data_IF_427730723906
#
_entry.id   IF_427730723906
#
_cell.length_a   1.000
_cell.length_b   1.000
_cell.length_c   1.000
_cell.angle_alpha   90.00
_cell.angle_beta   90.00
_cell.angle_gamma   90.00
#
_symmetry.space_group_name_H-M   'P 1'
#
loop_
_entity.id
_entity.type
_entity.pdbx_description
1 polymer ?
#
# COMPACT_ATOMS: atom_id res chain seq x y z
N UNK A 1 16.47 12.65 -3.00
CA UNK A 1 15.52 11.70 -3.38
C UNK A 1 14.39 11.99 -3.95
N UNK A 2 13.55 11.31 -4.45
CA UNK A 2 11.74 11.39 -5.06
C UNK A 2 11.12 10.69 -4.92
N UNK A 3 10.01 10.49 -4.04
CA UNK A 3 8.71 9.82 -3.69
C UNK A 3 7.59 9.79 -4.57
N UNK A 4 7.49 8.80 -4.92
CA UNK A 4 5.97 8.25 -5.40
C UNK A 4 4.93 7.16 -4.58
N UNK A 5 4.10 8.39 -4.34
CA UNK A 5 3.05 7.79 -3.36
C UNK A 5 1.95 7.25 -4.42
N UNK A 6 1.88 5.98 -4.44
CA UNK A 6 1.10 4.88 -5.23
C UNK A 6 -0.33 5.12 -4.60
N UNK A 7 -1.64 5.80 -5.04
CA UNK A 7 -2.76 6.20 -4.33
C UNK A 7 -3.99 5.10 -5.83
N UNK A 8 -3.40 4.04 -5.54
CA UNK A 8 -4.44 3.33 -6.56
C UNK A 8 -5.21 2.12 -5.55
N UNK A 9 -6.14 1.22 -5.75
CA UNK A 9 -6.80 0.63 -5.38
C UNK A 9 -7.68 0.58 -5.04
N UNK A 10 -9.19 -0.32 -5.23
CA UNK A 10 -10.35 0.04 -4.96
C UNK A 10 -10.59 -0.19 -3.51
N UNK A 11 -10.11 -0.51 -2.26
CA UNK A 11 -10.33 -0.88 -0.99
C UNK A 11 -11.36 -1.33 -0.38
N UNK A 12 -11.88 -2.28 -1.41
CA UNK A 12 -13.28 -2.79 -1.31
C UNK A 12 -13.75 -3.63 0.24
N UNK A 13 -12.34 -4.15 0.63
CA UNK A 13 -12.39 -5.39 1.79
C UNK A 13 -12.82 -4.52 2.86
N UNK A 14 -12.93 -3.40 3.16
CA UNK A 14 -13.47 -2.11 4.15
C UNK A 14 -14.64 -1.57 3.40
N UNK A 15 -15.55 -2.28 3.01
CA UNK A 15 -17.12 -1.65 2.78
C UNK A 15 -17.91 -1.89 4.23
N UNK A 16 -18.71 -1.25 4.57
CA UNK A 16 -19.07 0.38 3.53
C UNK A 16 -18.05 1.44 4.22
N UNK A 17 -17.22 1.51 4.34
CA UNK A 17 -16.52 2.99 4.95
C UNK A 17 -15.37 3.43 3.88
N UNK A 18 -14.95 1.80 2.64
CA UNK A 18 -14.75 2.22 1.28
C UNK A 18 -15.68 1.64 0.48
N UNK A 19 -15.43 2.31 -0.85
CA UNK A 19 -16.53 1.89 -1.81
C UNK A 19 -15.31 2.32 -3.38
N UNK A 20 -15.69 1.40 -4.36
CA UNK A 20 -15.03 2.55 -5.81
C UNK A 20 -15.02 3.28 -6.02
N UNK A 21 -15.94 4.55 -5.70
CA UNK A 21 -16.06 6.23 -5.75
C UNK A 21 -15.22 6.27 -4.51
N UNK A 22 -14.89 5.91 -3.71
CA UNK A 22 -14.06 6.33 -2.46
C UNK A 22 -12.94 5.17 -1.31
N UNK A 23 -11.80 5.14 -2.47
CA UNK A 23 -11.27 4.34 -1.48
C UNK A 23 -10.18 4.08 -0.34
N UNK A 24 -9.98 3.13 0.02
CA UNK A 24 -9.28 2.86 1.93
C UNK A 24 -7.94 3.99 1.64
N UNK A 25 -7.25 4.34 1.00
CA UNK A 25 -6.38 5.14 1.24
C UNK A 25 -6.89 6.77 1.22
N UNK A 26 -8.17 7.17 1.16
CA UNK A 26 -8.86 8.70 1.44
C UNK A 26 -9.53 8.55 2.56
N UNK A 27 -9.41 7.34 3.20
CA UNK A 27 -10.47 7.25 4.86
C UNK A 27 -9.58 7.72 5.76
N UNK A 28 -9.94 8.41 6.88
CA UNK A 28 -9.74 8.58 8.54
C UNK A 28 -9.64 7.64 8.91
N UNK A 29 -8.87 7.14 9.76
CA UNK A 29 -8.66 5.84 10.69
C UNK A 29 -8.35 6.54 11.61
N UNK A 30 -8.61 5.81 12.67
CA UNK A 30 -8.07 6.17 14.55
C UNK A 30 -8.22 7.40 14.90
N UNK A 31 -9.52 8.19 14.06
CA UNK A 31 -10.12 9.49 15.49
C UNK A 31 -9.24 10.35 14.24
N UNK A 32 -8.62 10.10 13.52
CA UNK A 32 -7.55 10.81 12.71
C UNK A 32 -8.27 12.21 12.19
N UNK A 33 -7.94 13.33 12.05
CA UNK A 33 -8.60 14.25 11.34
C UNK A 33 -8.06 14.13 9.98
N UNK A 34 -6.77 13.30 10.04
CA UNK A 34 -6.45 12.97 8.31
C UNK A 34 -6.36 11.35 7.98
N UNK A 35 -6.57 11.68 6.61
CA UNK A 35 -6.52 10.02 5.58
C UNK A 35 -5.74 9.44 5.61
N UNK A 36 -5.31 8.24 5.48
CA UNK A 36 -3.93 7.62 5.09
C UNK A 36 -2.98 7.92 3.70
N UNK A 37 -3.72 8.32 3.41
CA UNK A 37 -2.87 9.28 2.17
C UNK A 37 -2.51 10.48 2.64
N UNK A 38 -3.32 11.47 3.31
CA UNK A 38 -2.51 12.67 4.16
C UNK A 38 -1.33 12.14 5.10
N UNK A 39 -1.57 10.93 5.96
CA UNK A 39 -0.71 10.73 6.50
C UNK A 39 1.17 10.19 5.93
N UNK A 40 0.18 9.48 4.63
CA UNK A 40 1.34 8.92 4.03
C UNK A 40 2.24 10.21 3.02
N UNK A 41 1.63 11.00 2.67
CA UNK A 41 2.03 12.16 2.79
C UNK A 41 3.31 13.20 3.37
N UNK A 42 2.59 13.13 4.80
CA UNK A 42 3.07 14.38 5.69
C UNK A 42 4.70 13.18 6.01
N UNK A 43 4.44 11.89 6.22
CA UNK A 43 5.89 11.25 6.38
C UNK A 43 7.03 11.29 4.75
N UNK A 44 6.74 11.44 3.92
CA UNK A 44 6.89 11.68 2.88
C UNK A 44 7.61 12.77 2.40
N UNK A 45 7.21 13.86 2.79
CA UNK A 45 7.02 15.70 3.59
C UNK A 45 8.74 15.71 4.32
N UNK A 46 8.86 14.63 5.20
CA UNK A 46 10.43 14.42 6.36
C UNK A 46 11.37 14.16 5.17
N UNK A 47 11.04 13.45 4.30
CA UNK A 47 12.44 13.09 3.57
C UNK A 47 12.45 14.10 2.11
N UNK A 48 11.71 14.77 1.55
CA UNK A 48 12.17 15.72 -0.02
C UNK A 48 10.41 16.28 0.31
N UNK A 49 10.70 17.75 -1.36
CA UNK A 49 9.89 18.42 -1.30
C UNK A 49 9.51 17.84 -2.54
N UNK A 50 10.06 16.40 -3.45
CA UNK A 50 9.83 16.19 -4.97
C UNK A 50 9.23 14.37 -4.56
N UNK A 51 7.62 14.72 -4.05
CA UNK A 51 6.85 13.90 -4.50
C UNK A 51 5.54 13.87 -5.05
N UNK A 52 5.09 12.72 -5.86
CA UNK A 52 4.66 12.34 -6.93
C UNK A 52 3.59 11.44 -6.39
N UNK A 53 2.00 11.72 -6.67
CA UNK A 53 0.96 11.10 -6.72
C UNK A 53 0.55 10.31 -7.92
N UNK A 54 0.80 9.10 -7.58
CA UNK A 54 0.34 8.28 -8.87
C UNK A 54 -1.36 7.97 -8.13
N UNK A 55 -2.04 8.37 -9.44
CA UNK A 55 -3.48 7.66 -8.71
C UNK A 55 -4.77 7.82 -10.25
N UNK A 56 -5.51 6.42 -10.35
CA UNK A 56 -6.36 6.56 -11.07
C UNK A 56 -7.42 7.58 -11.45
N UNK A 57 -7.90 8.01 -12.55
CA UNK A 57 -8.49 9.00 -12.98
C UNK A 57 -9.37 9.53 -12.23
N UNK A 58 -10.47 8.42 -12.35
CA UNK A 58 -11.57 7.95 -11.03
C UNK A 58 -11.16 8.96 -9.92
N UNK A 59 -10.48 8.73 -9.25
CA UNK A 59 -9.98 8.98 -7.56
C UNK A 59 -9.41 10.52 -7.60
N UNK A 60 -8.51 11.02 -8.74
CA UNK A 60 -8.06 12.17 -8.59
C UNK A 60 -8.41 13.54 -8.38
N UNK A 61 -9.60 13.75 -8.09
CA UNK A 61 -10.54 14.92 -7.98
C UNK A 61 -10.37 14.83 -6.29
N UNK A 62 -10.86 13.72 -5.47
CA UNK A 62 -10.58 13.26 -4.17
C UNK A 62 -9.18 13.42 -3.43
N UNK A 63 -8.32 12.82 -4.44
CA UNK A 63 -6.46 13.22 -4.39
C UNK A 63 -6.58 14.41 -3.91
N UNK A 64 -6.49 15.24 -4.82
CA UNK A 64 -6.17 16.68 -4.73
C UNK A 64 -6.66 17.10 -4.10
N UNK A 65 -8.12 17.39 -3.53
CA UNK A 65 -9.12 18.11 -2.16
C UNK A 65 -8.39 18.06 -0.87
N UNK A 66 -7.49 16.45 -0.91
CA UNK A 66 -6.75 16.23 0.48
C UNK A 66 -5.55 16.59 0.45
N UNK A 67 -4.71 16.65 -0.74
CA UNK A 67 -3.67 17.18 -1.06
C UNK A 67 -3.81 18.55 -1.70
N UNK A 68 -3.91 19.74 -1.35
CA UNK A 68 -3.99 21.03 -2.20
C UNK A 68 -2.92 21.48 -1.79
N UNK A 69 -1.95 21.24 -1.17
CA UNK A 69 -0.56 22.04 -1.23
C UNK A 69 0.55 21.32 -2.52
N UNK A 70 -0.13 20.42 -3.02
CA UNK A 70 0.55 19.61 -4.39
C UNK A 70 0.24 20.50 -5.33
N UNK A 71 1.12 21.36 -6.13
CA UNK A 71 0.89 21.05 -8.18
C UNK A 71 0.17 20.68 -8.73
N UNK A 72 -0.46 20.78 -9.73
CA UNK A 72 -1.04 19.98 -11.10
C UNK A 72 -0.08 18.94 -11.21
N UNK A 73 1.36 19.28 -11.60
CA UNK A 73 2.23 18.53 -11.99
C UNK A 73 2.73 17.30 -11.28
N UNK A 74 2.46 17.19 -9.75
CA UNK A 74 2.85 16.46 -9.03
C UNK A 74 1.89 15.61 -8.97
N UNK A 75 0.82 15.07 -9.81
CA UNK A 75 -0.18 14.28 -10.06
C UNK A 75 -0.43 13.55 -11.17
N UNK A 76 0.41 12.26 -10.92
CA UNK A 76 0.36 11.15 -12.57
C UNK A 76 -0.67 10.54 -12.48
N UNK A 77 -1.81 11.00 -13.63
CA UNK A 77 -3.03 10.84 -13.54
C UNK A 77 -2.56 8.95 -14.51
N UNK A 78 -2.94 7.96 -14.08
CA UNK A 78 -3.59 6.64 -14.55
C UNK A 78 -4.72 6.23 -15.64
N UNK A 79 -4.86 6.47 -16.18
CA UNK A 79 -6.29 6.35 -17.52
C UNK A 79 -7.10 5.11 -16.36
N UNK A 80 -6.72 4.25 -16.31
CA UNK A 80 -7.36 3.27 -15.91
C UNK A 80 -6.43 2.21 -14.98
N UNK A 81 -6.92 1.45 -13.75
CA UNK A 81 -6.02 0.68 -13.61
C UNK A 81 -5.78 -0.30 -13.91
N UNK A 82 -4.42 -0.34 -14.01
CA UNK A 82 -3.76 -1.56 -14.86
C UNK A 82 -2.50 -2.16 -13.63
N UNK A 83 -2.65 -2.07 -12.59
CA UNK A 83 -1.80 -2.73 -11.41
C UNK A 83 -0.68 -2.08 -11.30
N UNK A 84 0.79 -2.36 -10.32
CA UNK A 84 1.44 -1.49 -9.76
C UNK A 84 2.49 -1.60 -10.65
N UNK A 85 2.62 -2.39 -11.26
CA UNK A 85 3.86 -2.32 -12.32
C UNK A 85 3.53 -1.17 -13.30
N UNK A 86 2.68 -1.44 -13.76
CA UNK A 86 2.13 -0.08 -14.70
C UNK A 86 2.00 1.09 -13.62
N UNK A 87 1.53 1.21 -13.15
CA UNK A 87 1.54 2.27 -11.95
C UNK A 87 3.23 3.06 -12.14
N UNK A 88 4.25 2.14 -11.70
CA UNK A 88 5.54 2.34 -11.75
C UNK A 88 6.21 2.93 -13.12
N UNK A 89 6.27 2.19 -13.97
CA UNK A 89 6.50 3.03 -14.98
C UNK A 89 5.94 4.20 -15.76
N UNK A 90 4.81 4.51 -15.64
CA UNK A 90 4.02 5.77 -15.59
C UNK A 90 4.30 6.81 -15.05
N UNK A 91 4.99 6.50 -13.86
CA UNK A 91 5.35 6.98 -12.52
C UNK A 91 7.17 7.44 -13.38
N UNK A 92 7.62 6.81 -13.82
CA UNK A 92 9.52 6.45 -14.27
C UNK A 92 9.55 7.42 -15.34
N UNK A 93 7.91 7.06 -16.52
CA UNK A 93 8.05 7.87 -17.60
C UNK A 93 8.41 9.16 -17.60
N UNK A 94 7.44 9.63 -16.69
CA UNK A 94 7.58 11.32 -16.16
C UNK A 94 8.59 11.89 -15.50
N UNK A 95 9.09 11.04 -14.57
CA UNK A 95 10.30 11.68 -13.63
C UNK A 95 11.51 11.26 -14.24
N UNK A 96 11.76 10.38 -15.49
CA UNK A 96 12.65 10.54 -16.02
C UNK A 96 12.79 11.72 -17.23
N UNK A 97 12.08 12.33 -17.93
CA UNK A 97 12.11 13.38 -18.10
C UNK A 97 12.45 14.58 -17.12
N UNK A 98 12.02 14.79 -15.92
CA UNK A 98 11.86 16.05 -15.28
C UNK A 98 13.20 15.78 -14.28
N UNK A 99 13.77 14.52 -14.13
CA UNK A 99 14.58 14.55 -12.41
C UNK A 99 15.47 13.83 -13.47
N UNK A 100 17.08 13.82 -12.67
CA UNK A 100 18.12 13.53 -12.80
C UNK A 100 18.06 11.90 -12.60
N UNK A 101 18.57 11.03 -13.68
CA UNK A 101 18.17 9.54 -13.56
C UNK A 101 18.72 9.09 -12.44
N UNK A 102 19.42 9.31 -11.90
CA UNK A 102 20.50 8.41 -11.35
C UNK A 102 20.00 8.98 -9.06
N UNK A 103 19.12 10.07 -9.72
CA UNK A 103 18.77 10.35 -7.98
C UNK A 103 17.88 9.19 -7.38
N UNK A 104 18.00 8.60 -6.19
CA UNK A 104 17.06 8.18 -5.25
C UNK A 104 15.73 7.81 -5.92
N UNK A 105 14.73 7.15 -6.19
CA UNK A 105 13.00 7.22 -6.08
C UNK A 105 12.96 5.81 -5.73
N UNK A 106 11.83 6.40 -4.63
CA UNK A 106 11.32 5.54 -3.88
C UNK A 106 9.78 5.30 -3.93
N UNK A 107 9.18 4.28 -4.48
CA UNK A 107 7.94 3.90 -4.38
C UNK A 107 6.92 3.56 -3.51
N UNK A 108 6.11 3.90 -2.70
CA UNK A 108 5.88 3.85 -1.64
C UNK A 108 3.86 3.57 -1.38
N UNK A 109 3.22 2.87 -0.70
CA UNK A 109 1.78 2.89 -0.83
C UNK A 109 1.39 3.80 0.21
N UNK A 110 -0.17 4.35 -0.64
CA UNK A 110 -1.00 5.42 0.13
C UNK A 110 -1.47 4.77 1.22
N UNK A 111 -1.69 3.90 1.26
CA UNK A 111 -2.78 3.34 2.00
C UNK A 111 -2.42 1.90 3.26
N UNK A 112 -1.01 2.17 3.64
CA UNK A 112 -0.36 1.91 4.52
C UNK A 112 -0.29 2.80 5.91
N UNK A 113 -0.48 1.88 7.21
CA UNK A 113 -0.67 2.40 8.62
C UNK A 113 0.57 2.31 8.99
N UNK A 114 1.41 3.47 9.29
CA UNK A 114 2.61 3.63 9.83
C UNK A 114 2.36 4.51 10.77
N UNK A 115 3.74 4.54 12.32
CA UNK A 115 3.07 5.46 13.41
C UNK A 115 4.08 6.27 14.03
N UNK A 116 5.79 5.15 13.60
CA UNK A 116 6.92 5.60 13.52
C UNK A 116 7.84 5.96 12.90
N UNK A 117 6.97 7.34 12.48
CA UNK A 117 7.57 8.43 11.30
C UNK A 117 9.60 8.58 11.03
N UNK A 118 9.69 8.74 12.60
CA UNK A 118 11.64 8.46 12.34
C UNK A 118 11.85 7.20 12.40
N UNK A 119 11.65 6.15 12.40
CA UNK A 119 12.12 5.15 12.14
C UNK A 119 11.87 4.77 10.82
N UNK A 120 10.76 5.32 10.22
CA UNK A 120 10.42 5.36 8.49
C UNK A 120 11.47 6.30 8.13
N UNK A 121 11.82 7.72 7.87
CA UNK A 121 12.77 8.33 7.35
C UNK A 121 14.08 7.63 7.62
N UNK A 122 14.19 7.14 8.83
CA UNK A 122 15.66 6.87 8.89
C UNK A 122 15.79 5.41 7.55
N UNK A 123 15.08 4.21 7.54
CA UNK A 123 14.83 3.40 6.63
C UNK A 123 14.99 4.04 5.44
N UNK A 124 14.54 4.61 5.11
CA UNK A 124 14.22 5.12 3.68
C UNK A 124 15.79 5.90 3.53
N UNK A 125 16.00 6.84 4.26
CA UNK A 125 17.92 7.13 3.67
C UNK A 125 18.91 6.38 3.62
N UNK A 126 18.47 5.14 4.51
CA UNK A 126 19.33 3.35 4.04
C UNK A 126 19.09 3.22 2.60
N UNK A 127 18.19 2.98 2.36
CA UNK A 127 17.54 2.69 1.26
C UNK A 127 18.10 3.40 0.58
N UNK A 128 18.12 4.66 0.38
CA UNK A 128 18.55 5.90 -0.61
C UNK A 128 20.12 6.00 -0.64
N UNK A 129 20.65 5.78 -0.12
CA UNK A 129 21.86 5.77 0.07
C UNK A 129 22.77 4.61 -0.57
N UNK A 130 21.79 3.54 0.09
CA UNK A 130 22.63 1.82 -0.70
C UNK A 130 22.20 2.01 -2.17
N UNK A 131 21.21 2.48 -2.94
CA UNK A 131 21.00 2.16 -3.87
C UNK A 131 21.81 3.30 -4.95
N UNK A 132 21.92 4.47 -4.13
CA UNK A 132 22.76 5.13 -5.17
C UNK A 132 24.86 4.56 -4.77
N UNK A 133 24.70 3.79 -3.80
CA UNK A 133 26.13 3.29 -3.97
C UNK A 133 26.40 1.70 -4.55
N UNK A 134 25.48 0.87 -4.81
CA UNK A 134 25.32 -0.47 -5.35
C UNK A 134 24.35 -0.09 -6.67
N UNK A 135 23.67 0.74 -6.51
CA UNK A 135 22.91 0.57 -8.53
C UNK A 135 22.13 -0.08 -8.10
N UNK A 136 21.40 -1.29 -7.29
CA UNK A 136 20.70 -2.01 -7.22
C UNK A 136 19.34 -1.71 -6.30
N UNK A 137 18.11 -2.20 -7.05
CA UNK A 137 17.41 -2.34 -6.07
C UNK A 137 17.24 -2.41 -5.10
N UNK A 138 16.76 -1.43 -3.80
CA UNK A 138 16.57 -1.72 -2.80
C UNK A 138 15.38 -1.90 -2.18
N UNK A 139 14.89 -3.07 -1.32
CA UNK A 139 13.05 -3.43 -0.59
C UNK A 139 13.23 -3.37 0.81
N UNK A 140 12.42 -2.61 1.04
CA UNK A 140 11.58 -2.27 2.40
C UNK A 140 11.73 -3.79 3.08
N UNK A 141 12.24 -4.16 3.84
CA UNK A 141 11.69 -5.64 4.34
C UNK A 141 11.03 -5.50 5.53
N UNK A 142 9.66 -5.75 6.46
CA UNK A 142 9.16 -5.68 7.60
C UNK A 142 9.16 -7.23 8.43
N UNK A 143 9.53 -7.19 9.78
CA UNK A 143 9.85 -8.18 10.42
C UNK A 143 8.92 -8.83 10.73
N UNK A 144 8.08 -10.38 10.34
CA UNK A 144 7.18 -11.09 10.38
C UNK A 144 6.65 -10.69 12.14
N UNK A 145 5.50 -10.70 12.32
CA UNK A 145 4.78 -11.06 13.60
C UNK A 145 3.92 -12.26 13.76
N UNK A 146 3.90 -12.99 12.68
CA UNK A 146 2.72 -13.81 12.53
C UNK A 146 3.22 -14.54 10.96
N UNK A 147 2.38 -15.90 10.77
CA UNK A 147 2.87 -16.69 9.05
C UNK A 147 1.93 -15.68 8.51
N UNK A 148 1.93 -15.14 7.59
CA UNK A 148 0.43 -14.33 6.88
C UNK A 148 0.59 -14.96 5.76
N UNK A 149 0.14 -15.05 5.16
CA UNK A 149 -0.70 -15.92 3.68
C UNK A 149 -0.72 -14.38 2.86
N UNK A 150 -0.65 -13.50 3.20
CA UNK A 150 -1.07 -12.32 2.44
C UNK A 150 -0.18 -11.83 2.07
N UNK A 151 0.76 -11.49 2.21
CA UNK A 151 2.50 -10.73 1.59
C UNK A 151 3.33 -11.63 1.15
N UNK A 152 4.00 -11.52 0.36
CA UNK A 152 5.71 -11.87 -0.12
C UNK A 152 6.56 -11.37 1.16
N UNK A 153 7.40 -12.73 0.91
CA UNK A 153 8.50 -12.80 2.29
C UNK A 153 10.24 -12.79 0.68
N UNK A 154 10.83 -11.80 1.75
CA UNK A 154 11.93 -12.06 1.20
C UNK A 154 13.04 -12.37 2.48
N UNK A 155 13.88 -13.32 1.74
CA UNK A 155 14.82 -14.19 2.54
C UNK A 155 15.91 -13.27 2.94
N UNK A 156 16.20 -13.20 3.60
CA UNK A 156 17.78 -12.57 3.77
C UNK A 156 19.06 -13.05 3.86
N UNK A 157 19.71 -13.01 2.49
CA UNK A 157 21.03 -13.63 2.37
C UNK A 157 22.31 -13.30 3.02
N UNK A 158 23.55 -13.02 2.33
CA UNK A 158 24.98 -12.43 2.64
C UNK A 158 24.69 -11.39 3.46
N UNK A 159 24.97 -10.51 4.23
CA UNK A 159 24.92 -8.81 5.42
C UNK A 159 25.79 -8.45 4.15
N UNK A 160 25.84 -7.13 3.49
CA UNK A 160 26.19 -6.16 3.23
C UNK A 160 26.75 -5.24 3.90
N UNK A 161 26.50 -4.84 5.18
CA UNK A 161 26.80 -3.89 5.97
C UNK A 161 25.81 -4.15 7.14
N UNK A 162 26.81 -3.87 8.24
CA UNK A 162 26.39 -4.25 9.77
C UNK A 162 25.96 -2.69 10.64
N UNK A 163 25.94 -1.26 9.97
CA UNK A 163 25.93 -0.24 10.04
C UNK A 163 25.35 0.63 9.23
N UNK A 164 24.37 0.44 8.53
CA UNK A 164 23.18 -0.09 9.14
C UNK A 164 23.11 -1.73 8.22
N UNK A 165 22.30 -2.23 9.28
CA UNK A 165 21.72 -3.85 8.59
C UNK A 165 21.39 -3.66 6.82
N UNK A 166 22.11 -4.18 6.14
CA UNK A 166 21.75 -4.09 4.75
C UNK A 166 22.15 -5.50 4.23
N UNK A 167 21.31 -6.34 3.73
CA UNK A 167 21.43 -7.87 3.27
C UNK A 167 21.47 -7.63 1.67
N UNK A 168 21.81 -8.84 1.31
CA UNK A 168 21.32 -9.17 -0.40
C UNK A 168 20.24 -10.07 -0.33
N UNK A 169 19.07 -9.77 -1.19
CA UNK A 169 18.28 -10.78 -1.42
C UNK A 169 18.30 -12.52 -1.68
N UNK A 170 18.89 -13.21 -0.70
CA UNK A 170 18.69 -15.08 -1.69
C UNK A 170 17.22 -15.32 -2.28
N UNK A 171 16.43 -15.25 -1.85
CA UNK A 171 14.85 -15.69 -2.48
C UNK A 171 13.87 -14.85 -2.13
N UNK A 172 13.20 -14.27 -3.02
CA UNK A 172 11.80 -13.80 -2.91
C UNK A 172 10.38 -14.73 -3.36
N UNK A 173 9.25 -14.81 -2.39
CA UNK A 173 8.30 -15.97 -2.69
C UNK A 173 6.94 -14.70 -2.33
N UNK A 174 6.01 -14.64 -3.40
CA UNK A 174 4.88 -13.98 -2.75
C UNK A 174 3.66 -14.90 -2.90
N UNK A 175 3.28 -14.09 -1.60
CA UNK A 175 2.13 -15.41 -0.93
C UNK A 175 2.41 -16.82 -0.93
N UNK A 176 2.69 -16.85 0.15
CA UNK A 176 3.20 -18.33 0.34
C UNK A 176 2.08 -19.27 0.32
N UNK A 177 1.96 -20.63 0.75
CA UNK A 177 1.00 -21.35 1.66
C UNK A 177 1.07 -21.05 3.27
N UNK A 178 0.03 -21.59 3.87
CA UNK A 178 0.52 -21.61 4.93
C UNK A 178 1.64 -22.02 5.94
N UNK A 179 1.49 -23.80 5.88
CA UNK A 179 2.66 -24.24 5.79
C UNK A 179 3.81 -23.16 5.43
N UNK A 180 4.63 -23.01 4.64
CA UNK A 180 5.42 -22.11 4.25
C UNK A 180 5.89 -21.04 4.80
N UNK A 181 4.95 -20.00 4.89
CA UNK A 181 4.79 -18.76 5.96
C UNK A 181 5.09 -19.20 7.17
N UNK A 182 4.66 -20.65 7.53
CA UNK A 182 4.90 -20.70 9.32
C UNK A 182 6.39 -21.09 9.13
N UNK A 183 6.45 -22.12 8.20
CA UNK A 183 8.33 -22.20 8.44
C UNK A 183 9.12 -21.14 8.27
N UNK A 184 8.85 -20.07 7.25
CA UNK A 184 9.70 -18.52 7.38
C UNK A 184 9.33 -17.66 8.64
N UNK A 185 8.19 -17.47 9.43
CA UNK A 185 8.18 -17.45 10.04
C UNK A 185 9.18 -17.59 11.50
N UNK A 186 8.90 -19.38 11.24
CA UNK A 186 9.92 -19.60 12.60
C UNK A 186 11.21 -19.47 12.65
N UNK A 187 12.15 -19.40 10.91
CA UNK A 187 13.08 -19.71 10.78
C UNK A 187 13.73 -18.11 11.72
N UNK A 188 12.97 -17.29 11.43
CA UNK A 188 14.03 -16.27 11.50
C UNK A 188 14.51 -15.41 10.00
N UNK A 189 14.64 -15.54 9.34
CA UNK A 189 15.39 -15.51 7.96
C UNK A 189 14.76 -14.68 6.72
N UNK A 190 13.30 -14.27 7.23
CA UNK A 190 12.85 -13.89 6.18
C UNK A 190 12.04 -12.37 6.83
N UNK A 191 11.84 -11.47 5.95
CA UNK A 191 11.26 -10.40 5.88
C UNK A 191 9.88 -10.50 5.32
N UNK A 192 8.88 -9.67 5.65
CA UNK A 192 7.55 -9.28 4.81
C UNK A 192 7.67 -8.28 3.76
N UNK A 193 7.69 -8.32 2.57
CA UNK A 193 7.75 -7.35 1.32
C UNK A 193 6.33 -6.54 1.36
N UNK A 194 6.61 -5.12 1.95
CA UNK A 194 5.55 -4.43 2.38
C UNK A 194 5.26 -3.36 0.83
N UNK A 195 5.87 -3.86 -0.09
CA UNK A 195 5.47 -3.49 -1.60
C UNK A 195 6.63 -1.86 -1.59
N UNK A 196 7.38 -1.82 -0.78
CA UNK A 196 8.29 -0.16 -1.15
C UNK A 196 9.98 -0.10 -2.00
N UNK A 197 9.94 -0.04 -2.79
CA UNK A 197 10.98 -0.19 -3.53
C UNK A 197 12.02 1.12 -3.65
N UNK A 198 13.21 0.71 -3.74
CA UNK A 198 14.10 2.18 -4.00
C UNK A 198 14.93 1.65 -5.00
N UNK A 199 15.20 3.03 -6.05
CA UNK A 199 16.53 2.44 -6.87
C UNK A 199 15.80 4.19 -7.87
N UNK A 200 16.83 4.19 -8.21
CA UNK A 200 17.63 5.34 -9.60
C UNK A 200 16.41 4.94 -10.85
N UNK A 201 16.22 6.33 -11.45
CA UNK A 201 15.71 5.87 -12.85
C UNK A 201 16.65 4.98 -13.61
N UNK A 202 17.93 5.00 -13.33
CA UNK A 202 18.52 4.00 -14.56
C UNK A 202 18.46 2.57 -13.50
N UNK A 203 18.65 2.61 -12.91
CA UNK A 203 18.79 1.09 -11.83
C UNK A 203 17.25 0.79 -12.42
N UNK A 204 16.19 0.83 -12.48
CA UNK A 204 14.47 0.29 -12.79
C UNK A 204 14.33 -0.27 -13.98
N UNK A 205 14.88 1.12 -15.20
CA UNK A 205 15.15 0.87 -16.46
C UNK A 205 15.70 -0.04 -16.98
N UNK A 206 17.22 -0.14 -16.40
CA UNK A 206 17.74 -1.38 -16.40
C UNK A 206 17.29 -2.72 -16.38
N UNK A 207 16.92 -2.64 -14.93
CA UNK A 207 16.13 -3.96 -14.21
C UNK A 207 14.95 -4.62 -15.34
N UNK A 208 13.84 -3.51 -15.67
CA UNK A 208 12.70 -3.85 -16.28
C UNK A 208 13.52 -4.21 -17.96
N UNK A 209 14.31 -3.53 -18.54
CA UNK A 209 14.61 -4.01 -19.92
C UNK A 209 15.15 -5.51 -19.72
N UNK A 210 16.18 -5.81 -19.02
CA UNK A 210 16.80 -7.20 -18.45
C UNK A 210 15.52 -8.04 -18.31
N UNK A 211 14.87 -8.11 -17.02
CA UNK A 211 14.23 -9.36 -16.44
C UNK A 211 12.63 -9.00 -16.44
N UNK A 212 12.63 -8.05 -17.62
CA UNK A 212 10.35 -7.85 -17.44
C UNK A 212 10.09 -7.37 -18.83
N UNK A 213 10.49 -8.36 -20.49
CA UNK A 213 10.32 -7.80 -21.42
C UNK A 213 9.44 -6.93 -22.05
N UNK A 214 7.70 -7.65 -21.28
CA UNK A 214 6.44 -6.93 -21.52
C UNK A 214 6.30 -5.87 -20.66
N UNK A 215 6.66 -5.51 -19.55
CA UNK A 215 6.51 -4.47 -18.84
C UNK A 215 7.59 -3.16 -19.52
N UNK A 216 8.84 -3.28 -20.34
CA UNK A 216 10.38 -2.70 -20.89
C UNK A 216 9.27 -2.50 -22.28
N UNK A 217 8.11 -3.37 -23.09
CA UNK A 217 7.71 -3.13 -24.14
C UNK A 217 5.87 -1.67 -23.72
N UNK A 218 5.26 -1.51 -22.19
CA UNK A 218 4.56 -0.68 -22.13
C UNK A 218 5.09 0.20 -21.38
N UNK A 219 6.52 0.37 -21.48
CA UNK A 219 7.38 1.74 -20.93
C UNK A 219 7.41 2.08 -22.01
N UNK A 220 8.43 1.55 -22.78
CA UNK A 220 8.54 2.09 -24.36
C UNK A 220 7.34 3.02 -25.20
N UNK A 221 6.67 2.29 -25.28
CA UNK A 221 4.90 2.75 -25.57
C UNK A 221 4.25 4.13 -24.67
N UNK A 222 4.55 3.94 -23.42
CA UNK A 222 4.39 5.16 -22.86
C UNK A 222 5.13 6.21 -22.82
N UNK A 223 6.12 6.30 -22.91
CA UNK A 223 7.43 7.29 -22.66
C UNK A 223 7.40 8.74 -23.30
N UNK A 224 6.95 8.09 -24.65
CA UNK A 224 6.76 9.25 -25.68
C UNK A 224 5.21 10.01 -25.65
N UNK A 225 4.05 9.23 -25.33
CA UNK A 225 2.49 9.21 -25.72
C UNK A 225 2.19 10.05 -24.46
N UNK A 226 1.02 11.13 -25.06
CA UNK A 226 0.76 12.35 -24.33
C UNK A 226 -1.00 11.91 -24.58
N UNK A 227 -2.00 12.77 -23.84
CA UNK A 227 -3.31 13.39 -24.35
C UNK A 227 -4.08 11.43 -24.23
N UNK A 228 -4.92 11.42 -25.32
CA UNK A 228 -5.63 9.91 -26.18
C UNK A 228 -5.14 9.59 -26.41
N UNK A 229 -3.66 9.36 -26.85
CA UNK A 229 -2.85 7.86 -27.19
C UNK A 229 -2.27 7.76 -26.09
N UNK A 230 -1.93 8.28 -25.00
CA UNK A 230 -1.51 8.01 -23.92
C UNK A 230 -2.57 7.09 -23.31
N UNK A 231 -4.01 7.64 -23.23
CA UNK A 231 -4.87 6.96 -22.14
C UNK A 231 -5.80 5.45 -23.15
N UNK A 232 -5.04 5.67 -24.79
CA UNK A 232 -5.44 4.41 -25.25
C UNK A 232 -4.84 3.51 -25.68
N UNK A 233 -3.70 3.61 -25.23
CA UNK A 233 -2.78 2.62 -24.81
C UNK A 233 -2.44 1.92 -23.41
N UNK A 234 -2.41 3.12 -22.36
CA UNK A 234 -2.45 2.32 -20.91
C UNK A 234 -3.52 1.90 -20.60
N UNK A 235 -5.14 1.86 -21.56
CA UNK A 235 -6.35 1.62 -21.05
C UNK A 235 -6.15 -0.13 -22.13
N UNK A 236 -4.99 -0.51 -22.39
CA UNK A 236 -5.21 -2.11 -23.04
C UNK A 236 -4.10 -2.58 -22.24
N UNK A 237 -3.68 -2.38 -21.43
CA UNK A 237 -2.48 -3.17 -20.81
C UNK A 237 -2.81 -4.03 -20.00
N UNK A 238 -2.26 -4.92 -19.54
CA UNK A 238 -2.67 -6.49 -18.65
C UNK A 238 -2.81 -5.55 -17.40
N UNK A 239 -3.28 -6.22 -16.43
CA UNK A 239 -2.99 -5.52 -14.87
C UNK A 239 -2.44 -6.47 -14.13
N UNK A 240 -1.26 -6.18 -13.89
CA UNK A 240 0.18 -6.88 -13.32
C UNK A 240 0.93 -6.55 -11.76
N UNK A 241 1.05 -6.71 -11.31
CA UNK A 241 1.26 -6.14 -9.71
C UNK A 241 2.88 -6.23 -10.25
N UNK A 242 4.13 -4.81 -9.33
CA UNK A 242 5.52 -5.30 -10.04
C UNK A 242 6.08 -6.09 -9.30
N UNK A 243 5.81 -6.78 -8.07
CA UNK A 243 6.10 -7.82 -7.41
C UNK A 243 6.54 -8.93 -8.97
N UNK A 244 5.12 -9.65 -9.37
CA UNK A 244 5.57 -10.43 -10.03
C UNK A 244 5.79 -10.60 -11.51
N UNK A 245 6.18 -8.72 -11.95
CA UNK A 245 6.37 -7.94 -13.20
C UNK A 245 7.94 -8.24 -13.23
N UNK A 246 8.25 -7.97 -12.18
CA UNK A 246 9.82 -7.87 -12.05
C UNK A 246 10.35 -7.93 -11.08
N UNK A 247 9.66 -8.08 -9.66
CA UNK A 247 10.56 -8.09 -8.98
C UNK A 247 11.34 -9.48 -8.02
N UNK A 248 10.61 -10.59 -8.31
CA UNK A 248 10.40 -12.15 -8.29
C UNK A 248 11.47 -12.34 -9.43
N UNK A 249 11.79 -11.47 -10.51
CA UNK A 249 12.90 -12.10 -11.19
C UNK A 249 14.01 -11.04 -11.57
N UNK A 250 14.53 -10.46 -10.79
CA UNK A 250 15.57 -9.56 -10.39
C UNK A 250 16.33 -10.08 -9.34
N UNK A 251 17.70 -11.07 -9.60
CA UNK A 251 18.51 -11.94 -9.08
C UNK A 251 19.37 -11.10 -7.82
N UNK A 252 19.29 -9.64 -8.46
CA UNK A 252 20.10 -9.25 -7.36
C UNK A 252 19.84 -8.15 -6.63
N UNK A 253 18.67 -8.26 -6.27
CA UNK A 253 18.12 -7.50 -4.96
C UNK A 253 18.92 -7.13 -3.98
N UNK A 254 19.17 -6.32 -3.04
CA UNK A 254 19.25 -5.72 -1.24
C UNK A 254 17.98 -5.67 -0.87
N UNK A 255 18.05 -5.76 0.44
CA UNK A 255 16.84 -5.50 1.59
C UNK A 255 17.49 -5.22 2.66
N UNK A 256 16.75 -3.90 3.03
CA UNK A 256 17.02 -3.47 4.23
C UNK A 256 15.76 -3.54 5.18
N UNK A 257 16.22 -4.10 6.51
CA UNK A 257 15.02 -4.10 7.73
C UNK A 257 14.58 -3.00 7.96
N UNK A 258 13.21 -2.81 7.98
CA UNK A 258 12.19 -1.74 8.42
C UNK A 258 12.29 -0.94 9.81
N UNK A 259 12.99 0.20 10.24
CA UNK A 259 12.79 0.41 11.52
C UNK A 259 11.52 1.15 12.16
N UNK A 260 10.42 0.84 11.57
CA UNK A 260 9.10 1.10 12.14
C UNK A 260 7.90 0.13 12.22
N UNK A 261 6.96 0.53 12.66
CA UNK A 261 5.47 -0.54 12.32
C UNK A 261 5.20 -0.16 11.15
N UNK A 262 4.48 -0.96 10.81
CA UNK A 262 3.84 -1.52 9.62
C UNK A 262 2.50 -2.23 9.37
N UNK A 263 1.95 -1.97 9.06
CA UNK A 263 0.12 -2.71 8.93
C UNK A 263 -0.57 -2.06 7.55
N UNK A 264 -0.98 -3.33 6.98
CA UNK A 264 -1.59 -2.93 5.59
C UNK A 264 -2.91 -3.08 6.18
N UNK A 265 -3.67 -2.13 6.85
CA UNK A 265 -4.89 -2.33 7.13
C UNK A 265 -5.69 -3.04 6.16
N UNK A 266 -6.19 -4.68 6.07
CA UNK A 266 -6.48 -5.04 4.65
C UNK A 266 -7.97 -5.39 5.28
N UNK A 267 -8.21 -5.49 6.91
CA UNK A 267 -9.49 -6.48 7.17
C UNK A 267 -10.18 -5.35 8.14
N UNK A 268 -11.31 -4.96 8.47
CA UNK A 268 -11.35 -4.43 10.12
C UNK A 268 -10.68 -5.30 11.64
N UNK A 269 -10.64 -6.17 11.34
CA UNK A 269 -9.72 -6.74 12.16
C UNK A 269 -8.39 -5.75 12.45
N UNK A 270 -7.78 -5.80 11.65
CA UNK A 270 -6.39 -4.62 11.40
C UNK A 270 -7.17 -3.32 11.96
N UNK A 271 -8.15 -2.72 11.22
CA UNK A 271 -8.37 -1.69 11.82
C UNK A 271 -8.53 -1.94 13.59
N UNK A 272 -8.96 -2.47 13.74
CA UNK A 272 -9.06 -2.96 15.08
C UNK A 272 -7.92 -2.86 15.92
N UNK A 273 -7.12 -4.02 15.73
CA UNK A 273 -5.58 -3.24 16.06
C UNK A 273 -5.02 -2.59 16.19
N UNK A 274 -5.25 -1.61 15.06
CA UNK A 274 -4.66 -0.38 14.51
C UNK A 274 -5.08 1.01 15.51
N UNK A 275 -6.66 0.93 15.92
CA UNK A 275 -7.16 1.52 17.34
C UNK A 275 -6.83 1.01 18.40
N UNK A 276 -7.03 2.70 19.01
CA UNK A 276 -7.05 1.96 20.76
C UNK A 276 -8.04 1.03 21.34
N UNK A 277 -8.35 0.05 22.30
CA UNK A 277 -9.54 -0.44 22.84
C UNK A 277 -9.86 0.28 24.09
N UNK A 278 -10.71 -0.18 24.65
CA UNK A 278 -11.12 -0.13 25.95
C UNK A 278 -11.02 -0.94 26.79
N UNK A 279 -10.76 -1.10 28.38
CA UNK A 279 -10.83 -2.50 29.11
C UNK A 279 -11.43 -3.80 29.03
N UNK A 280 -12.64 -3.61 28.06
CA UNK A 280 -13.28 -4.86 27.28
C UNK A 280 -12.86 -5.15 25.76
N UNK A 281 -11.81 -4.34 25.52
CA UNK A 281 -11.13 -4.66 23.76
C UNK A 281 -12.30 -4.16 23.15
N UNK A 282 -12.96 -3.20 23.29
CA UNK A 282 -14.38 -2.59 22.44
C UNK A 282 -13.55 -1.29 21.99
N UNK A 283 -13.72 -1.35 20.71
CA UNK A 283 -13.80 0.36 19.90
C UNK A 283 -14.84 0.55 19.51
N UNK A 284 -15.11 2.03 19.92
CA UNK A 284 -16.31 2.33 19.98
C UNK A 284 -16.29 4.20 19.28
N UNK A 285 -17.15 4.09 17.63
CA UNK A 285 -16.81 5.69 17.27
C UNK A 285 -18.68 6.24 17.26
N UNK A 286 -18.99 7.48 17.65
CA UNK A 286 -20.23 7.98 16.68
C UNK A 286 -21.24 7.54 18.06
N UNK A 287 -22.62 7.64 17.37
CA UNK A 287 -23.30 7.54 18.83
C UNK A 287 -23.61 6.40 18.71
N UNK A 288 -23.14 5.21 19.65
CA UNK A 288 -23.05 3.83 20.19
C UNK A 288 -23.46 3.41 21.59
N UNK A 289 -24.20 2.81 22.15
CA UNK A 289 -24.97 1.75 23.06
C UNK A 289 -24.41 0.96 23.33
N UNK A 290 -23.88 0.26 23.86
CA UNK A 290 -23.50 -1.47 24.19
C UNK A 290 -23.75 -2.01 25.61
N UNK A 291 -24.80 -3.22 25.37
CA UNK A 291 -24.46 -4.05 26.68
C UNK A 291 -24.05 -5.41 26.80
N UNK A 292 -23.11 -5.74 27.31
CA UNK A 292 -22.46 -7.07 27.14
C UNK A 292 -22.18 -7.30 26.46
N UNK A 293 -20.62 -6.36 26.01
CA UNK A 293 -20.53 -6.39 24.52
C UNK A 293 -18.87 -6.61 24.53
N UNK A 294 -18.00 -7.33 24.25
CA UNK A 294 -16.52 -7.43 24.36
C UNK A 294 -16.19 -7.45 23.03
N UNK A 295 -14.66 -7.10 22.90
CA UNK A 295 -13.77 -7.69 21.83
C UNK A 295 -14.33 -7.28 20.42
N UNK A 296 -15.32 -6.08 20.69
CA UNK A 296 -15.71 -5.57 19.22
C UNK A 296 -15.38 -4.44 18.86
N UNK A 297 -15.63 -3.90 17.02
CA UNK A 297 -15.64 -2.84 16.79
C UNK A 297 -16.16 -2.52 15.81
N UNK A 298 -17.28 -1.51 16.41
CA UNK A 298 -18.45 -0.67 16.65
C UNK A 298 -17.92 0.87 16.07
N UNK A 299 -18.56 1.13 14.72
CA UNK A 299 -18.46 2.56 13.99
C UNK A 299 -19.62 3.07 13.48
N UNK A 300 -20.72 3.80 13.87
CA UNK A 300 -21.28 4.63 13.51
C UNK A 300 -21.37 6.00 12.98
N UNK A 301 -21.79 6.44 11.46
CA UNK A 301 -21.17 7.29 10.80
C UNK A 301 -22.72 8.72 10.54
N UNK A 302 -23.69 8.03 10.93
CA UNK A 302 -25.16 8.41 10.60
C UNK A 302 -25.60 8.45 12.15
N UNK A 303 -26.77 10.00 12.07
CA UNK A 303 -27.58 10.21 13.20
C UNK A 303 -28.06 9.17 14.17
N UNK A 304 -28.70 8.32 13.41
CA UNK A 304 -29.64 6.87 14.56
C UNK A 304 -28.54 6.50 14.97
N UNK A 305 -29.00 5.91 16.63
CA UNK A 305 -27.90 5.57 17.56
C UNK A 305 -27.79 3.75 16.65
N UNK A 306 -26.65 3.07 17.12
CA UNK A 306 -26.70 1.87 17.04
C UNK A 306 -26.54 1.28 19.01
N UNK A 307 -27.54 0.19 18.57
CA UNK A 307 -27.93 -0.12 19.79
C UNK A 307 -26.58 -1.66 20.13
N UNK A 308 -25.89 -2.54 20.89
CA UNK A 308 -25.39 -3.74 20.50
C UNK A 308 -25.45 -4.51 21.96
N UNK A 309 -25.92 -5.27 22.40
CA UNK A 309 -26.62 -6.26 23.06
C UNK A 309 -25.94 -7.78 23.27
N UNK A 310 -25.22 -7.90 24.18
CA UNK A 310 -24.81 -9.66 24.14
C UNK A 310 -24.22 -10.33 23.19
N UNK A 311 -23.14 -9.32 22.14
CA UNK A 311 -22.54 -9.54 21.50
C UNK A 311 -21.18 -9.85 21.45
N UNK A 312 -20.20 -10.69 21.20
CA UNK A 312 -18.55 -10.12 21.42
C UNK A 312 -17.92 -10.51 19.75
N UNK A 313 -16.85 -10.42 19.94
CA UNK A 313 -16.45 -10.49 18.45
C UNK A 313 -16.76 -10.22 17.43
N UNK A 314 -17.80 -8.92 17.03
CA UNK A 314 -18.21 -8.92 15.72
C UNK A 314 -17.53 -7.34 15.44
N UNK A 315 -18.00 -7.21 14.45
CA UNK A 315 -17.42 -5.78 13.58
C UNK A 315 -18.99 -5.07 12.97
N UNK A 316 -19.27 -4.14 13.68
CA UNK A 316 -20.96 -3.30 13.24
C UNK A 316 -20.37 -2.20 12.88
N UNK A 317 -20.64 -1.51 11.16
CA UNK A 317 -20.19 -0.42 10.70
C UNK A 317 -21.57 0.06 10.28
N UNK A 318 -21.95 1.32 10.64
CA UNK A 318 -23.13 2.17 10.01
C UNK A 318 -22.94 3.41 9.29
N UNK A 319 -23.08 3.21 7.61
CA UNK A 319 -22.53 4.41 7.14
C UNK A 319 -23.77 4.67 5.99
N UNK A 320 -23.84 5.50 5.17
CA UNK A 320 -24.98 5.97 4.22
C UNK A 320 -24.75 5.20 3.02
N UNK A 321 -23.86 4.40 3.13
CA UNK A 321 -23.64 3.48 1.84
C UNK A 321 -24.38 1.75 2.51
N UNK A 322 -24.34 2.01 3.68
CA UNK A 322 -25.35 0.39 4.23
C UNK A 322 -25.17 0.31 5.93
N UNK A 323 -24.92 -0.56 6.10
CA UNK A 323 -24.66 -1.75 7.18
C UNK A 323 -24.32 -2.89 7.26
N UNK A 324 -22.82 -3.04 7.63
CA UNK A 324 -22.06 -4.13 8.04
C UNK A 324 -21.99 -4.81 9.21
N UNK A 325 -22.92 -5.77 9.17
CA UNK A 325 -22.62 -6.79 10.96
C UNK A 325 -21.87 -8.11 10.61
N UNK A 326 -21.02 -8.43 10.92
CA UNK A 326 -19.71 -9.52 10.70
C UNK A 326 -19.13 -9.99 11.72
N UNK A 327 -18.95 -11.59 12.19
CA UNK A 327 -18.25 -11.77 13.17
C UNK A 327 -16.85 -11.44 12.57
N UNK A 328 -16.07 -10.62 13.69
CA UNK A 328 -14.40 -9.86 13.61
C UNK A 328 -13.42 -11.04 12.82
N UNK A 329 -13.39 -12.29 13.10
CA UNK A 329 -12.69 -12.99 12.33
C UNK A 329 -13.04 -13.37 10.81
N UNK A 330 -14.19 -13.18 10.24
CA UNK A 330 -14.55 -13.23 9.05
C UNK A 330 -14.64 -11.70 8.46
N UNK A 331 -14.06 -11.11 8.50
CA UNK A 331 -13.79 -9.70 8.29
C UNK A 331 -13.00 -9.66 6.73
N UNK A 332 -12.53 -10.26 6.24
CA UNK A 332 -11.66 -11.08 5.20
C UNK A 332 -12.52 -11.09 3.94
N UNK A 333 -13.98 -11.52 4.40
CA UNK A 333 -15.04 -11.91 3.31
C UNK A 333 -15.85 -10.81 2.61
N UNK A 334 -15.74 -9.62 3.67
CA UNK A 334 -16.54 -8.09 3.98
C UNK A 334 -16.19 -7.80 1.92
N UNK A 335 -14.97 -8.60 1.12
CA UNK A 335 -14.46 -7.66 -0.16
C UNK A 335 -15.09 -8.29 -0.86
N UNK A 336 -15.91 -10.02 -0.46
CA UNK A 336 -16.70 -10.84 -1.67
C UNK A 336 -18.28 -10.29 -1.08
N UNK A 337 -18.54 -10.04 0.10
CA UNK A 337 -20.13 -9.35 0.42
C UNK A 337 -20.62 -8.17 -0.83
N UNK A 338 -19.31 -7.20 -0.53
CA UNK A 338 -19.42 -5.65 -1.34
C UNK A 338 -19.81 -6.04 -2.88
N UNK A 339 -18.69 -6.59 -3.53
CA UNK A 339 -19.01 -7.37 -4.93
C UNK A 339 -20.61 -7.48 -5.15
N UNK A 340 -20.98 -8.48 -4.22
CA UNK A 340 -22.27 -9.07 -4.62
C UNK A 340 -23.84 -7.86 -4.47
N UNK A 341 -23.06 -6.58 -3.73
CA UNK A 341 -24.06 -6.44 -3.40
C UNK A 341 -24.01 -4.78 -4.32
N UNK A 342 -22.38 -4.87 -5.30
CA UNK A 342 -23.06 -4.01 -6.60
C UNK A 342 -23.36 -4.51 -7.47
N UNK A 343 -22.96 -5.64 -7.84
CA UNK A 343 -23.49 -6.48 -9.03
C UNK A 343 -25.53 -6.52 -8.59
N UNK A 344 -25.95 -6.62 -7.63
CA UNK A 344 -27.17 -6.14 -7.30
C UNK A 344 -27.98 -4.84 -7.54
N UNK A 345 -26.71 -4.01 -7.13
CA UNK A 345 -27.34 -2.60 -7.86
C UNK A 345 -27.37 -2.58 -9.38
N UNK A 346 -26.85 -3.29 -9.51
CA UNK A 346 -26.95 -2.75 -11.28
C UNK A 346 -27.94 -3.61 -12.15
N UNK A 347 -28.57 -4.81 -11.16
CA UNK A 347 -30.36 -4.88 -11.82
C UNK A 347 -31.06 -4.46 -11.55
#
# INVERSE_FOLDING_TARGET
MIIIIIAGGSGTRLWPLSTPGYPKHLLKVNGSKRSLLQHTYDRAKRLTDKIYIVSEASHIKHVKVQLPELPDSAFIVEPARRGTANCIIAALAYIGEHHDKDEPIASIHSDHYIRDNKGFSHTFKIAAQTTAKENRIVLVGVEPDYPATGFGYIKKGALLSEEPYVYNVDSFTEKPSYDLAAEYYKSGNYLWNCGYFVGSFNTFASAIEKYAPELNRNFKLIKNAKGEKYKSIYTGFESVAIDYALIEKVPDLIVTPASFDWMDLGSYGDLHKAVGADQNGNYLHGYVEIENVENSFIQNYEDKPVAVIGLDNVTVINTEEGILVARKDMSQQVGNMAKKIAENKTK
#
